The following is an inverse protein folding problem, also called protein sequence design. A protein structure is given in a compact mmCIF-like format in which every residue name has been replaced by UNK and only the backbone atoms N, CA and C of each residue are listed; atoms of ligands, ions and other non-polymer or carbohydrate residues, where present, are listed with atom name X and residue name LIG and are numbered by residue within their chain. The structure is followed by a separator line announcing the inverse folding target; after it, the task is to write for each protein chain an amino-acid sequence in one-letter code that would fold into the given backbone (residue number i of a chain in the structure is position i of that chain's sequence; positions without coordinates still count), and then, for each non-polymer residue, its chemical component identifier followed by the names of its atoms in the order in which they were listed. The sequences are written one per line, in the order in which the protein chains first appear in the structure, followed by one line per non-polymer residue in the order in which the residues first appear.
data_IF_570467008822
#
_entry.id   IF_570467008822
#
_cell.length_a   1.000
_cell.length_b   1.000
_cell.length_c   1.000
_cell.angle_alpha   90.00
_cell.angle_beta   90.00
_cell.angle_gamma   90.00
#
_symmetry.space_group_name_H-M   'P 1'
#
loop_
_entity.id
_entity.type
_entity.pdbx_description
1 polymer ?
#
# COMPACT_ATOMS: atom_id res chain seq x y z
N UNK A 1 -16.23 -10.43 -49.10
CA UNK A 1 -17.07 -9.66 -50.22
C UNK A 1 -18.14 -8.98 -48.80
N UNK A 2 -18.78 -7.79 -48.87
CA UNK A 2 -18.86 -7.19 -50.42
C UNK A 2 -18.66 -5.68 -49.38
N UNK A 3 -17.94 -4.04 -50.37
CA UNK A 3 -17.83 -4.06 -52.00
C UNK A 3 -16.71 -3.19 -52.04
N UNK A 4 -16.10 -2.62 -52.98
CA UNK A 4 -15.42 -1.93 -53.65
C UNK A 4 -16.02 0.01 -53.29
N UNK A 5 -15.34 0.73 -53.28
CA UNK A 5 -14.67 1.97 -53.96
C UNK A 5 -13.84 2.41 -53.84
N UNK A 6 -12.78 2.72 -54.41
CA UNK A 6 -12.15 3.57 -54.34
C UNK A 6 -11.06 4.67 -55.76
N UNK A 7 -12.01 5.40 -55.81
CA UNK A 7 -11.56 6.61 -56.75
C UNK A 7 -10.34 6.98 -57.31
N UNK A 8 -9.52 6.64 -58.60
CA UNK A 8 -8.53 6.97 -59.18
C UNK A 8 -8.34 8.49 -59.56
N UNK A 9 -7.54 8.84 -59.14
CA UNK A 9 -7.07 10.40 -60.09
C UNK A 9 -5.62 10.07 -60.47
N UNK A 10 -5.28 10.27 -61.91
CA UNK A 10 -4.43 10.04 -62.69
C UNK A 10 -3.55 11.88 -62.55
N UNK A 11 -2.20 11.52 -62.74
CA UNK A 11 -1.61 12.45 -62.52
C UNK A 11 -0.57 12.35 -63.64
N UNK A 12 -0.40 13.05 -65.05
CA UNK A 12 0.18 12.67 -65.82
C UNK A 12 1.70 13.66 -65.97
N UNK A 13 2.55 12.96 -66.12
CA UNK A 13 4.32 13.66 -66.45
C UNK A 13 4.87 13.37 -67.53
N UNK A 14 4.83 13.89 -68.52
CA UNK A 14 5.49 13.65 -69.80
C UNK A 14 7.15 13.93 -70.35
N UNK A 15 7.71 13.08 -70.90
CA UNK A 15 9.20 13.56 -71.69
C UNK A 15 9.16 12.54 -72.70
N UNK A 16 9.57 13.40 -73.60
CA UNK A 16 9.55 13.20 -74.87
C UNK A 16 11.16 12.55 -75.35
N UNK A 17 11.68 11.16 -75.69
CA UNK A 17 12.45 11.29 -76.75
C UNK A 17 12.42 9.92 -76.95
N UNK A 18 13.00 9.78 -78.72
CA UNK A 18 12.00 8.13 -79.07
C UNK A 18 13.55 7.23 -78.92
N UNK A 19 13.07 6.09 -79.46
CA UNK A 19 13.88 4.61 -79.13
C UNK A 19 14.65 4.67 -80.47
N UNK A 20 16.17 4.36 -80.06
CA UNK A 20 16.92 3.33 -81.06
C UNK A 20 17.67 2.33 -80.68
N UNK A 21 17.93 1.14 -80.95
CA UNK A 21 18.31 0.38 -80.62
C UNK A 21 20.00 -0.23 -80.84
N UNK A 22 21.18 -0.39 -79.98
CA UNK A 22 22.14 -1.31 -80.20
C UNK A 22 22.40 -1.86 -78.97
N UNK A 23 23.42 -3.01 -79.53
CA UNK A 23 23.58 -4.71 -80.11
C UNK A 23 23.52 -5.59 -78.98
N UNK A 24 23.18 -6.26 -79.02
CA UNK A 24 23.25 -7.99 -78.24
C UNK A 24 24.64 -8.00 -77.53
N UNK A 25 24.87 -8.07 -76.10
CA UNK A 25 25.78 -8.68 -75.77
C UNK A 25 25.23 -9.85 -74.42
N UNK A 26 25.29 -10.54 -74.38
CA UNK A 26 24.89 -10.86 -72.82
C UNK A 26 26.08 -11.11 -72.25
N UNK A 27 25.03 -10.26 -71.03
CA UNK A 27 25.64 -9.89 -69.70
C UNK A 27 25.48 -10.92 -69.05
N UNK A 28 26.12 -12.00 -68.80
CA UNK A 28 25.34 -12.86 -67.32
C UNK A 28 25.09 -12.28 -65.88
N UNK A 29 23.51 -12.10 -65.67
CA UNK A 29 23.61 -10.96 -64.58
C UNK A 29 23.77 -12.30 -63.71
N UNK A 30 24.67 -11.88 -62.74
CA UNK A 30 24.76 -12.65 -61.31
C UNK A 30 23.38 -11.34 -60.05
N UNK A 31 22.47 -12.00 -60.00
CA UNK A 31 21.69 -11.87 -59.00
C UNK A 31 22.14 -12.31 -58.13
N UNK A 32 22.91 -11.55 -57.04
CA UNK A 32 22.77 -11.76 -55.94
C UNK A 32 21.81 -11.24 -54.83
N UNK A 33 20.95 -12.20 -54.57
CA UNK A 33 19.77 -11.98 -54.03
C UNK A 33 20.11 -11.50 -52.26
N UNK A 34 20.17 -10.19 -52.14
CA UNK A 34 20.52 -9.77 -50.86
C UNK A 34 19.03 -9.84 -49.68
N UNK A 35 18.86 -10.73 -48.91
CA UNK A 35 17.85 -11.10 -47.83
C UNK A 35 17.43 -9.76 -46.75
N UNK A 36 16.69 -8.93 -47.11
CA UNK A 36 16.34 -7.99 -46.11
C UNK A 36 15.65 -8.92 -45.34
N UNK A 37 16.05 -9.22 -43.99
CA UNK A 37 15.42 -9.71 -43.19
C UNK A 37 14.31 -8.41 -42.92
N UNK A 38 13.31 -9.03 -43.24
CA UNK A 38 11.90 -8.07 -42.74
C UNK A 38 11.85 -8.11 -41.36
N UNK A 39 11.93 -6.42 -40.78
CA UNK A 39 11.52 -6.33 -39.52
C UNK A 39 10.18 -6.43 -39.27
N UNK A 40 9.67 -7.51 -38.65
CA UNK A 40 9.03 -7.85 -37.51
C UNK A 40 8.64 -6.55 -36.38
N UNK A 41 7.54 -5.75 -36.88
CA UNK A 41 6.87 -4.84 -35.83
C UNK A 41 7.43 -5.36 -34.66
N UNK A 42 7.79 -4.73 -33.50
CA UNK A 42 7.41 -5.43 -32.10
C UNK A 42 6.48 -5.10 -31.82
N UNK A 43 6.27 -6.39 -30.68
CA UNK A 43 4.75 -6.56 -30.40
C UNK A 43 4.19 -5.49 -29.62
N UNK A 44 2.78 -4.79 -29.87
CA UNK A 44 2.86 -3.97 -29.38
C UNK A 44 2.94 -3.70 -27.53
N UNK A 45 3.57 -2.61 -27.51
CA UNK A 45 3.69 -2.34 -25.78
C UNK A 45 2.61 -3.36 -25.00
N UNK A 46 3.08 -4.04 -23.51
CA UNK A 46 1.69 -3.96 -22.95
C UNK A 46 0.90 -2.77 -22.12
N UNK A 47 -0.30 -3.01 -22.11
CA UNK A 47 -1.26 -1.75 -22.07
C UNK A 47 -0.52 -1.28 -21.06
N UNK A 48 -0.39 0.21 -20.65
CA UNK A 48 0.19 0.88 -20.19
C UNK A 48 -1.04 0.94 -18.87
N UNK A 49 -0.78 0.42 -17.66
CA UNK A 49 -1.28 -0.08 -16.59
C UNK A 49 -1.76 1.55 -15.67
N UNK A 50 -2.69 2.31 -15.67
CA UNK A 50 -2.68 3.55 -15.50
C UNK A 50 -2.89 3.61 -13.54
N UNK A 51 -2.03 4.15 -12.82
CA UNK A 51 -2.04 3.45 -11.56
C UNK A 51 -2.84 4.29 -10.61
N UNK A 52 -3.61 5.66 -11.09
CA UNK A 52 -4.16 6.79 -10.36
C UNK A 52 -5.94 5.81 -10.69
N UNK A 53 -6.00 5.19 -10.91
CA UNK A 53 -7.42 4.31 -10.88
C UNK A 53 -8.94 5.34 -10.22
N UNK A 54 -8.26 5.30 -9.38
CA UNK A 54 -9.88 5.99 -8.39
C UNK A 54 -9.42 7.49 -8.35
N UNK A 55 -7.62 7.97 -7.80
CA UNK A 55 -8.13 9.46 -7.80
C UNK A 55 -8.00 10.22 -8.61
N UNK A 56 -7.83 9.50 -9.80
CA UNK A 56 -7.74 10.36 -11.12
C UNK A 56 -9.65 10.86 -11.75
N UNK A 57 -10.59 10.20 -10.54
CA UNK A 57 -11.79 10.60 -10.73
C UNK A 57 -12.06 11.83 -10.04
N UNK A 58 -11.23 12.59 -9.59
CA UNK A 58 -10.99 14.03 -8.66
C UNK A 58 -9.98 14.68 -8.85
N UNK A 59 -9.24 14.10 -9.50
CA UNK A 59 -7.82 14.92 -10.04
C UNK A 59 -7.79 15.31 -11.18
N UNK A 60 -8.03 14.47 -12.34
CA UNK A 60 -8.48 14.53 -13.93
C UNK A 60 -9.74 15.89 -14.49
N UNK A 61 -11.00 15.24 -13.86
CA UNK A 61 -12.08 16.38 -14.71
C UNK A 61 -12.07 17.76 -14.36
N UNK A 62 -12.14 18.47 -15.23
CA UNK A 62 -12.44 20.02 -14.88
C UNK A 62 -13.45 20.41 -13.98
N UNK A 63 -14.74 19.30 -14.15
CA UNK A 63 -15.65 19.17 -13.21
C UNK A 63 -15.20 19.20 -11.96
N UNK A 64 -14.01 19.02 -11.48
CA UNK A 64 -13.93 18.45 -9.85
C UNK A 64 -12.92 19.44 -9.38
N UNK A 65 -13.07 20.84 -10.28
CA UNK A 65 -12.34 21.96 -9.35
C UNK A 65 -12.22 21.92 -8.00
N UNK A 66 -13.58 21.91 -7.52
CA UNK A 66 -13.69 21.66 -5.35
C UNK A 66 -12.37 20.76 -5.33
N UNK A 67 -12.40 19.25 -5.17
CA UNK A 67 -11.64 18.40 -5.10
C UNK A 67 -9.95 19.02 -5.18
N UNK A 68 -9.79 19.36 -6.64
CA UNK A 68 -8.58 20.36 -6.97
C UNK A 68 -8.38 21.32 -6.55
N UNK A 69 -8.80 22.64 -5.94
CA UNK A 69 -8.81 23.14 -5.03
C UNK A 69 -8.22 23.00 -3.27
N UNK A 70 -8.80 21.58 -2.98
CA UNK A 70 -8.82 21.09 -2.03
C UNK A 70 -7.47 20.46 -1.51
N UNK A 71 -7.19 19.51 -2.79
CA UNK A 71 -5.53 18.97 -2.67
C UNK A 71 -4.55 19.93 -2.62
N UNK A 72 -4.97 21.02 -3.62
CA UNK A 72 -3.90 22.91 -3.56
C UNK A 72 -3.58 22.17 -2.04
N UNK A 73 -4.69 22.76 -1.59
CA UNK A 73 -4.56 23.22 -0.31
C UNK A 73 -3.83 22.48 0.93
N UNK A 74 -3.97 21.36 0.54
CA UNK A 74 -2.99 20.57 1.34
C UNK A 74 -1.58 20.30 0.85
N UNK A 75 -1.45 20.93 -0.38
CA UNK A 75 0.12 21.33 -0.83
C UNK A 75 0.53 20.18 -1.60
N UNK A 76 -0.36 19.59 -2.59
CA UNK A 76 0.02 19.10 -3.93
C UNK A 76 0.70 20.13 -4.78
N UNK A 77 1.73 19.80 -5.06
CA UNK A 77 2.24 20.38 -7.24
C UNK A 77 0.84 19.90 -8.31
N UNK A 78 1.13 20.76 -8.97
CA UNK A 78 0.30 19.74 -10.59
C UNK A 78 0.57 18.53 -11.18
N UNK A 79 1.90 18.51 -10.58
CA UNK A 79 2.53 17.71 -11.43
C UNK A 79 1.68 15.81 -10.99
N UNK A 80 1.78 16.08 -8.77
CA UNK A 80 1.31 15.44 -7.94
C UNK A 80 -0.14 14.91 -8.46
N UNK A 81 -1.19 15.52 -8.94
CA UNK A 81 -2.30 15.17 -9.56
C UNK A 81 -2.05 14.14 -10.49
N UNK A 82 -1.17 13.57 -11.04
CA UNK A 82 -1.22 12.85 -11.77
C UNK A 82 -0.63 11.22 -10.99
N UNK A 83 0.05 11.83 -9.75
CA UNK A 83 0.48 10.17 -9.10
C UNK A 83 -0.80 9.65 -8.34
N UNK A 84 -0.43 8.35 -8.45
CA UNK A 84 -1.58 7.69 -7.39
C UNK A 84 -1.35 7.98 -5.89
N UNK A 85 -2.56 8.18 -5.22
CA UNK A 85 -2.40 8.64 -3.85
C UNK A 85 -2.66 7.43 -2.91
N UNK A 86 -1.99 7.30 -1.92
CA UNK A 86 -1.91 5.93 -1.21
C UNK A 86 -2.38 6.97 0.00
N UNK A 87 -3.29 6.02 0.62
CA UNK A 87 -4.03 6.15 2.19
C UNK A 87 -3.19 5.20 3.25
N UNK A 88 -3.04 5.99 3.84
CA UNK A 88 -1.71 5.40 5.12
C UNK A 88 -2.77 5.52 6.52
N UNK A 89 -3.08 3.92 6.65
CA UNK A 89 -4.02 4.01 7.75
C UNK A 89 -3.39 3.78 8.99
N UNK A 90 -3.14 4.39 9.89
CA UNK A 90 -2.65 3.62 11.06
C UNK A 90 -4.01 3.77 12.34
N UNK A 91 -3.41 3.17 13.18
CA UNK A 91 -4.00 3.14 14.60
C UNK A 91 -3.15 3.50 15.75
N UNK A 92 -2.96 4.68 15.74
CA UNK A 92 -2.17 5.33 16.68
C UNK A 92 -2.95 5.93 17.49
N UNK A 93 -2.64 5.77 18.81
CA UNK A 93 -3.36 6.28 20.42
C UNK A 93 -2.45 6.20 20.88
N UNK A 94 -2.33 6.97 22.07
CA UNK A 94 -1.24 7.24 23.29
C UNK A 94 -1.44 6.76 25.02
N UNK A 95 -2.84 6.30 25.05
CA UNK A 95 -3.24 5.02 25.79
C UNK A 95 -2.93 3.82 25.97
N UNK A 96 -2.30 2.94 24.90
CA UNK A 96 -2.23 1.93 25.08
C UNK A 96 -0.52 1.88 24.04
N UNK A 97 0.66 1.24 25.23
CA UNK A 97 1.85 1.00 24.57
C UNK A 97 1.75 0.13 23.16
N UNK A 98 1.13 -0.49 22.86
CA UNK A 98 0.58 -1.68 21.90
C UNK A 98 0.32 -0.37 20.68
N UNK A 99 -0.05 0.69 20.49
CA UNK A 99 -0.17 1.75 19.94
C UNK A 99 0.34 2.83 19.40
N UNK A 100 1.34 3.46 21.04
CA UNK A 100 2.29 5.19 21.06
C UNK A 100 3.20 5.18 20.02
N UNK A 101 3.33 3.91 19.70
CA UNK A 101 4.89 4.61 18.47
C UNK A 101 4.06 4.33 16.90
N UNK A 102 3.17 3.63 16.54
CA UNK A 102 2.15 3.79 15.08
C UNK A 102 2.76 5.21 14.55
N UNK A 103 2.00 6.16 15.01
CA UNK A 103 2.48 7.65 14.45
C UNK A 103 3.79 7.76 13.77
N UNK A 104 5.36 7.33 14.93
CA UNK A 104 6.26 7.62 14.04
C UNK A 104 6.43 6.16 12.73
N UNK A 105 5.86 5.19 13.01
CA UNK A 105 5.74 4.21 12.01
C UNK A 105 5.23 4.93 10.52
N UNK A 106 3.80 5.27 10.86
CA UNK A 106 3.23 6.05 9.42
C UNK A 106 3.65 6.96 9.07
N UNK A 107 4.49 7.77 9.80
CA UNK A 107 5.49 8.91 9.02
C UNK A 107 6.67 8.46 8.08
N UNK A 108 7.24 7.18 8.57
CA UNK A 108 8.37 6.54 7.80
C UNK A 108 8.03 5.72 6.72
N UNK A 109 6.59 5.09 6.84
CA UNK A 109 5.62 4.56 5.81
C UNK A 109 5.60 6.09 4.62
N UNK A 110 5.23 6.77 5.16
CA UNK A 110 5.03 8.14 4.41
C UNK A 110 6.05 8.30 3.50
N UNK A 111 7.23 8.50 4.09
CA UNK A 111 8.37 8.99 3.16
C UNK A 111 8.53 8.05 2.41
N UNK A 112 8.75 6.86 2.65
CA UNK A 112 8.68 5.28 1.48
C UNK A 112 7.74 5.32 0.32
N UNK A 113 6.62 6.04 0.30
CA UNK A 113 5.58 6.47 -0.34
C UNK A 113 5.82 7.25 -1.43
N UNK A 114 6.47 8.37 -0.95
CA UNK A 114 7.13 9.52 -1.00
C UNK A 114 8.44 9.73 -2.32
N UNK A 115 8.80 8.74 -1.63
CA UNK A 115 9.90 7.86 -2.57
C UNK A 115 10.08 7.29 -3.47
N UNK A 116 8.39 6.65 -3.67
CA UNK A 116 8.63 5.60 -4.87
C UNK A 116 7.50 6.24 -5.58
N UNK A 117 7.48 7.53 -5.63
CA UNK A 117 7.03 8.68 -6.51
C UNK A 117 5.19 8.35 -6.65
N UNK A 118 4.56 8.48 -5.39
CA UNK A 118 3.51 8.44 -4.61
C UNK A 118 2.95 9.50 -3.68
N UNK A 119 1.76 10.11 -4.04
CA UNK A 119 1.35 10.54 -2.87
C UNK A 119 0.79 10.32 -1.71
N UNK A 120 1.33 10.69 -0.23
CA UNK A 120 1.16 9.84 0.55
C UNK A 120 0.25 10.27 1.60
N UNK A 121 -1.11 9.99 1.49
CA UNK A 121 -2.07 10.41 3.02
C UNK A 121 -2.37 9.91 3.99
N UNK A 122 -1.83 10.05 5.07
CA UNK A 122 -1.85 9.77 6.52
C UNK A 122 -3.10 9.97 6.60
N UNK A 123 -3.90 9.17 7.00
CA UNK A 123 -5.27 9.44 8.05
C UNK A 123 -5.35 8.17 9.53
N UNK A 124 -5.96 8.36 10.73
CA UNK A 124 -5.93 7.76 11.68
C UNK A 124 -7.34 7.04 12.06
N UNK A 125 -7.47 5.73 12.77
CA UNK A 125 -8.60 5.18 12.86
C UNK A 125 -8.65 5.23 14.44
N UNK A 126 -9.78 4.39 15.13
CA UNK A 126 -9.90 4.51 16.58
C UNK A 126 -9.11 3.13 17.18
N UNK A 127 -9.00 2.78 18.20
CA UNK A 127 -8.57 1.51 18.95
C UNK A 127 -9.24 1.55 20.47
N UNK A 128 -8.64 0.13 20.85
CA UNK A 128 -9.07 0.21 22.43
C UNK A 128 -7.75 -1.07 22.56
N UNK A 129 -7.59 -1.28 23.82
CA UNK A 129 -6.65 -1.83 24.73
C UNK A 129 -7.58 -3.18 25.60
N UNK A 130 -7.24 -4.23 24.92
CA UNK A 130 -7.55 -5.68 25.89
C UNK A 130 -6.92 -5.60 27.09
N UNK A 131 -5.73 -5.28 26.97
CA UNK A 131 -5.38 -5.44 28.18
C UNK A 131 -5.53 -4.73 29.65
N UNK A 132 -6.11 -3.24 29.03
CA UNK A 132 -6.59 -2.45 30.02
C UNK A 132 -8.49 -2.59 30.53
N UNK A 133 -9.35 -2.77 29.40
CA UNK A 133 -10.33 -3.19 29.35
C UNK A 133 -10.92 -4.26 29.97
N UNK A 134 -9.80 -5.58 30.50
CA UNK A 134 -10.02 -6.78 31.10
C UNK A 134 -10.57 -6.72 32.22
N UNK A 135 -11.64 -7.50 32.28
CA UNK A 135 -12.09 -7.80 33.76
C UNK A 135 -13.15 -6.38 33.83
N UNK A 136 -13.38 -5.54 33.29
CA UNK A 136 -14.34 -4.31 33.31
C UNK A 136 -15.49 -4.61 32.22
N UNK A 137 -16.41 -3.77 32.42
CA UNK A 137 -18.01 -3.43 31.35
C UNK A 137 -16.92 -3.16 30.18
N UNK A 138 -16.04 -2.42 29.95
CA UNK A 138 -15.19 -1.68 28.80
C UNK A 138 -15.03 -2.84 27.76
N UNK A 139 -14.60 -4.32 28.08
CA UNK A 139 -14.40 -5.42 27.18
C UNK A 139 -15.51 -5.53 26.47
N UNK A 140 -16.98 -5.22 26.76
CA UNK A 140 -18.16 -4.92 25.83
C UNK A 140 -17.95 -4.63 24.39
N UNK A 141 -17.17 -3.05 24.15
CA UNK A 141 -16.45 -2.64 23.68
C UNK A 141 -14.77 -2.72 22.55
N UNK A 142 -14.67 -4.02 22.90
CA UNK A 142 -13.27 -4.66 21.91
C UNK A 142 -13.62 -5.18 20.91
N UNK A 143 -14.34 -6.51 21.09
CA UNK A 143 -14.66 -7.46 19.57
C UNK A 143 -15.67 -6.54 18.34
N UNK A 144 -16.33 -5.37 18.52
CA UNK A 144 -17.02 -4.71 17.61
C UNK A 144 -16.32 -3.28 17.03
N UNK A 145 -14.78 -3.26 17.80
CA UNK A 145 -14.03 -2.54 16.88
C UNK A 145 -13.48 -2.40 15.97
N UNK A 146 -13.15 -4.22 16.33
CA UNK A 146 -12.73 -4.69 14.63
C UNK A 146 -13.48 -3.74 13.34
N UNK A 147 -14.58 -4.19 13.48
CA UNK A 147 -15.50 -3.73 12.74
C UNK A 147 -15.70 -2.30 12.34
N UNK A 148 -15.82 -1.34 13.26
CA UNK A 148 -15.67 0.13 13.59
C UNK A 148 -14.51 0.44 12.77
N UNK A 149 -12.89 -0.25 13.17
CA UNK A 149 -11.70 0.17 12.40
C UNK A 149 -12.43 -0.21 10.61
N UNK A 150 -13.07 -1.41 10.19
CA UNK A 150 -12.68 -1.80 9.00
C UNK A 150 -13.78 -0.85 8.07
N UNK A 151 -15.22 -0.02 8.78
CA UNK A 151 -16.15 0.75 8.52
C UNK A 151 -15.10 2.07 7.94
N UNK A 152 -14.13 2.28 9.19
CA UNK A 152 -13.58 3.66 9.08
C UNK A 152 -12.91 3.74 8.11
N UNK A 153 -11.86 2.63 7.47
CA UNK A 153 -10.99 2.80 6.41
C UNK A 153 -12.16 3.03 5.01
N UNK A 154 -12.94 2.07 5.06
CA UNK A 154 -13.43 1.69 3.97
C UNK A 154 -14.48 3.40 3.66
N UNK A 155 -14.68 3.67 4.62
CA UNK A 155 -15.26 4.98 4.54
C UNK A 155 -14.32 6.63 3.98
N UNK A 156 -13.14 6.43 4.84
CA UNK A 156 -11.88 7.10 4.05
C UNK A 156 -11.83 6.72 2.83
N UNK A 157 -11.61 5.93 2.58
CA UNK A 157 -10.78 5.26 1.17
C UNK A 157 -12.18 5.36 -0.01
N UNK A 158 -13.34 5.31 0.40
CA UNK A 158 -14.40 5.36 -0.55
C UNK A 158 -14.63 6.99 -1.14
N UNK A 159 -14.37 7.74 -0.13
CA UNK A 159 -15.07 9.01 0.01
C UNK A 159 -13.61 9.81 -0.76
N UNK A 160 -12.66 9.80 -0.11
CA UNK A 160 -11.36 10.30 -0.70
C UNK A 160 -10.45 9.65 -1.90
N UNK A 161 -11.55 8.54 -2.78
CA UNK A 161 -10.66 8.46 -3.52
C UNK A 161 -9.04 7.91 -3.84
N UNK A 162 -8.71 7.18 -2.54
CA UNK A 162 -7.26 6.97 -2.79
C UNK A 162 -7.11 5.36 -3.91
N UNK A 163 -5.86 5.37 -4.48
CA UNK A 163 -5.84 4.25 -5.07
C UNK A 163 -5.55 2.98 -4.52
N UNK A 164 -4.42 3.34 -3.14
CA UNK A 164 -4.04 1.89 -2.53
C UNK A 164 -3.76 2.70 -0.92
N UNK A 165 -3.73 1.44 -0.13
CA UNK A 165 -4.09 1.64 1.30
C UNK A 165 -2.87 0.90 1.92
N UNK A 166 -1.87 1.17 2.70
CA UNK A 166 -1.31 0.89 3.92
C UNK A 166 -2.16 1.18 4.96
N UNK A 167 -1.92 0.25 5.65
CA UNK A 167 -2.47 -0.21 7.15
C UNK A 167 -1.38 -0.20 8.23
N UNK A 168 -1.77 0.41 9.00
CA UNK A 168 -0.06 0.46 10.20
C UNK A 168 -1.08 -0.14 11.93
N UNK A 169 -1.58 -1.51 11.66
CA UNK A 169 -2.04 -1.80 13.16
C UNK A 169 -0.89 -2.25 14.19
N UNK A 170 -1.46 -2.48 15.29
CA UNK A 170 -0.24 -2.78 16.36
C UNK A 170 0.54 -3.93 16.70
N UNK A 171 1.72 -3.45 16.47
CA UNK A 171 2.94 -5.06 16.88
C UNK A 171 4.17 -3.97 16.93
N UNK A 172 4.82 -4.60 17.46
CA UNK A 172 4.86 -6.35 18.95
C UNK A 172 5.65 -5.47 20.06
N UNK A 173 5.59 -6.14 21.54
CA UNK A 173 6.79 -5.77 22.64
C UNK A 173 7.50 -7.01 22.75
N UNK A 174 8.77 -6.43 23.44
CA UNK A 174 9.51 -7.32 24.09
C UNK A 174 8.93 -7.49 25.31
N UNK A 175 9.26 -8.61 26.14
CA UNK A 175 8.80 -8.85 27.65
C UNK A 175 9.49 -8.05 28.12
N UNK A 176 9.40 -7.54 29.70
CA UNK A 176 10.01 -7.05 30.62
C UNK A 176 11.39 -8.28 31.19
N UNK A 177 11.61 -7.47 31.66
CA UNK A 177 12.88 -8.30 32.37
C UNK A 177 13.62 -7.62 33.78
N UNK A 178 12.97 -7.65 34.88
CA UNK A 178 13.97 -7.50 36.14
C UNK A 178 14.11 -8.15 37.13
N UNK A 179 15.21 -8.28 37.78
CA UNK A 179 16.10 -9.23 38.29
C UNK A 179 15.88 -10.45 38.17
N UNK A 180 16.30 -10.76 36.92
CA UNK A 180 16.88 -12.11 36.35
C UNK A 180 15.09 -12.45 36.43
N UNK A 181 14.04 -12.39 36.26
CA UNK A 181 12.97 -12.77 35.58
C UNK A 181 12.42 -12.25 34.58
N UNK A 182 11.63 -12.94 33.64
CA UNK A 182 10.85 -11.94 32.50
C UNK A 182 9.42 -11.77 33.22
N UNK A 183 8.88 -10.80 32.70
CA UNK A 183 7.41 -10.52 32.97
C UNK A 183 6.30 -10.20 31.82
N UNK A 184 5.48 -10.56 31.91
CA UNK A 184 4.57 -10.46 30.51
C UNK A 184 3.44 -9.75 30.89
N UNK A 185 2.32 -9.36 29.92
CA UNK A 185 1.06 -9.28 30.43
C UNK A 185 0.33 -10.19 31.05
N UNK A 186 0.52 -11.43 31.31
CA UNK A 186 -0.04 -12.87 31.48
C UNK A 186 0.26 -12.64 32.95
N UNK A 187 1.53 -12.62 32.86
CA UNK A 187 2.15 -12.20 34.49
C UNK A 187 1.80 -10.82 35.50
N UNK A 188 1.25 -9.79 34.80
CA UNK A 188 0.53 -8.78 35.50
C UNK A 188 -0.46 -9.37 35.62
N UNK A 189 -2.20 -10.33 35.00
CA UNK A 189 -3.22 -10.77 35.33
C UNK A 189 -3.23 -11.66 36.54
N UNK A 190 -1.88 -12.74 36.35
CA UNK A 190 -1.54 -13.44 37.46
C UNK A 190 -1.08 -13.73 38.80
N UNK A 191 -0.64 -12.40 38.61
CA UNK A 191 -0.23 -12.16 40.23
C UNK A 191 -1.07 -11.45 40.95
N UNK A 192 -2.65 -11.49 40.81
CA UNK A 192 -3.76 -10.53 41.82
C UNK A 192 -3.87 -12.14 42.44
N UNK A 193 -3.82 -13.15 42.01
CA UNK A 193 -4.40 -14.42 42.14
C UNK A 193 -3.15 -15.16 42.93
N UNK A 194 -1.99 -14.81 42.53
CA UNK A 194 -0.73 -15.33 43.84
C UNK A 194 -0.80 -14.31 44.44
N UNK A 195 -1.38 -12.95 45.13
CA UNK A 195 -1.51 -12.37 45.96
C UNK A 195 -2.43 -12.91 47.10
N UNK A 196 -3.41 -13.47 46.29
CA UNK A 196 -5.25 -13.97 47.08
C UNK A 196 -4.59 -15.27 47.39
N UNK A 197 -4.19 -16.04 46.83
CA UNK A 197 -3.54 -16.89 47.50
C UNK A 197 -2.27 -17.22 48.56
N UNK A 198 -1.71 -16.45 48.73
CA UNK A 198 -0.78 -16.12 49.85
C UNK A 198 0.20 -16.21 49.38
N UNK A 199 0.91 -16.19 47.92
CA UNK A 199 1.94 -17.05 47.29
C UNK A 199 3.28 -15.87 46.94
N UNK A 200 2.79 -14.29 47.04
CA UNK A 200 3.33 -13.20 46.73
C UNK A 200 3.04 -12.05 47.48
N UNK A 201 3.71 -11.28 48.16
CA UNK A 201 3.58 -10.34 48.40
C UNK A 201 3.34 -9.04 47.99
N UNK A 202 2.32 -7.80 48.31
CA UNK A 202 1.76 -7.29 47.67
C UNK A 202 2.90 -6.16 46.97
N UNK A 203 4.44 -5.75 47.57
CA UNK A 203 5.46 -5.54 47.13
C UNK A 203 6.32 -6.43 45.57
N UNK A 204 5.80 -7.53 45.85
CA UNK A 204 6.12 -8.24 45.01
C UNK A 204 5.26 -8.37 43.35
N UNK A 205 4.08 -8.19 44.25
CA UNK A 205 2.97 -8.28 42.60
C UNK A 205 3.31 -6.33 42.06
N UNK A 206 3.35 -5.72 43.16
CA UNK A 206 4.10 -4.46 42.74
C UNK A 206 4.77 -4.10 41.74
N UNK A 207 5.95 -4.94 41.93
CA UNK A 207 7.20 -5.30 41.02
C UNK A 207 6.85 -6.17 40.10
N UNK A 208 6.10 -6.94 39.64
CA UNK A 208 5.31 -7.41 38.40
C UNK A 208 5.00 -6.47 37.59
N UNK A 209 3.33 -5.93 38.38
CA UNK A 209 2.87 -4.69 37.44
C UNK A 209 4.04 -3.62 36.86
N UNK A 210 4.45 -3.12 37.25
CA UNK A 210 6.03 -2.49 36.79
C UNK A 210 6.43 -2.59 35.91
N UNK A 211 7.17 -3.64 35.78
CA UNK A 211 7.71 -4.16 34.77
C UNK A 211 7.04 -5.01 33.81
N UNK A 212 5.87 -5.78 34.07
CA UNK A 212 5.38 -6.34 33.02
C UNK A 212 5.19 -5.66 30.96
N UNK A 213 4.97 -4.16 31.21
CA UNK A 213 5.44 -3.59 30.06
C UNK A 213 6.32 -2.39 30.28
N UNK A 214 7.04 -2.60 29.93
CA UNK A 214 8.95 -1.92 29.65
C UNK A 214 8.71 -1.04 28.23
N UNK A 215 7.90 -1.37 27.82
CA UNK A 215 7.80 -0.08 26.16
C UNK A 215 6.74 -0.47 25.19
N UNK A 216 6.86 0.42 24.12
CA UNK A 216 5.94 -0.04 23.14
C UNK A 216 5.58 -1.54 22.57
N UNK A 217 4.45 -1.19 22.19
CA UNK A 217 4.55 -2.54 21.19
C UNK A 217 3.38 -3.61 21.79
N UNK A 218 2.70 -4.80 20.87
CA UNK A 218 1.52 -5.79 21.44
C UNK A 218 1.91 -6.92 22.21
N UNK A 219 1.06 -7.93 22.14
CA UNK A 219 1.02 -8.91 22.74
C UNK A 219 2.41 -9.50 23.02
N UNK A 220 3.89 -9.71 23.70
CA UNK A 220 4.62 -10.50 23.18
C UNK A 220 4.37 -11.76 22.93
N UNK A 221 3.44 -12.34 23.63
CA UNK A 221 3.19 -13.89 23.17
C UNK A 221 2.17 -14.30 22.24
N UNK A 222 2.19 -15.64 22.24
CA UNK A 222 1.28 -15.78 20.73
C UNK A 222 -0.43 -15.62 21.04
N UNK A 223 -1.17 -14.57 21.19
CA UNK A 223 -1.35 -14.07 22.12
C UNK A 223 -2.36 -13.50 20.03
N UNK A 224 -3.82 -12.82 20.06
CA UNK A 224 -4.73 -12.42 18.81
C UNK A 224 -3.22 -11.60 18.38
N UNK A 225 -2.78 -10.72 18.68
CA UNK A 225 -1.90 -9.39 17.28
C UNK A 225 -0.88 -10.67 16.88
N UNK A 226 -0.28 -11.29 17.38
CA UNK A 226 0.81 -11.70 16.60
C UNK A 226 0.52 -13.07 16.17
N UNK A 227 -0.95 -13.84 16.48
CA UNK A 227 -1.17 -14.82 15.81
C UNK A 227 -2.07 -14.32 14.44
N UNK A 228 -2.52 -12.94 14.61
CA UNK A 228 -2.81 -12.77 13.26
C UNK A 228 -2.15 -12.10 12.30
N UNK A 229 -1.03 -11.06 12.82
CA UNK A 229 0.33 -10.85 12.29
C UNK A 229 1.00 -12.29 11.14
N UNK A 230 0.97 -13.11 11.78
CA UNK A 230 2.03 -14.09 11.24
C UNK A 230 0.92 -14.72 9.96
N UNK A 231 -0.98 -14.89 10.46
CA UNK A 231 -1.50 -15.35 9.78
C UNK A 231 -1.66 -14.49 8.24
N UNK A 232 -1.46 -12.98 8.42
CA UNK A 232 -1.30 -12.07 7.33
C UNK A 232 -0.23 -12.08 6.85
N UNK A 233 0.99 -12.40 7.36
CA UNK A 233 2.03 -12.40 6.32
C UNK A 233 2.11 -13.89 5.44
N UNK A 234 1.73 -15.04 6.30
CA UNK A 234 1.21 -16.86 5.56
C UNK A 234 0.13 -16.14 4.56
N UNK A 235 -0.74 -15.20 4.29
CA UNK A 235 -1.94 -14.72 3.52
C UNK A 235 -1.23 -13.89 2.34
N UNK A 236 0.00 -13.49 2.42
CA UNK A 236 0.77 -12.81 1.77
C UNK A 236 0.58 -10.87 1.49
N UNK A 237 -0.41 -10.69 2.43
CA UNK A 237 -0.33 -9.12 2.91
C UNK A 237 0.36 -8.85 3.88
N UNK A 238 1.47 -9.28 4.19
CA UNK A 238 2.28 -8.17 4.80
C UNK A 238 4.03 -8.55 4.29
N UNK A 239 4.84 -8.01 4.26
CA UNK A 239 5.59 -7.96 3.67
C UNK A 239 6.76 -9.13 4.41
N UNK A 240 7.39 -9.94 3.65
CA UNK A 240 8.07 -11.02 4.61
C UNK A 240 9.46 -10.20 5.66
N UNK A 241 9.59 -10.50 6.69
CA UNK A 241 10.61 -10.16 7.20
C UNK A 241 12.03 -10.87 7.04
N UNK A 242 13.05 -9.69 7.02
CA UNK A 242 14.57 -10.50 6.31
C UNK A 242 15.03 -9.61 7.02
#
# INVERSE_FOLDING_TARGET
MQATILTLRATVIPTNKPLTPPPNRRRCLLITAQSQAAVTPDPPSPPTVKLNKYSSRVTEPKSQGGSQAMLYGVGLSEDDMSKPQVGISSVWYEGNPCNMHLLKLSDEVKRGVEDAGMVGFRFNTVGVSDAISMGTRGMSFSLQSRNLIADSIETVMGAQWYDGNISIPGCDKNPGHFQGNTYDIVSAFQCYGEYVSGSISDEQRMNVVRNSCPGAGACGGMYTTNTMASAIEAMGMSLPYR
#
